data_IF_509012070415
#
_entry.id   IF_509012070415
#
_cell.length_a   1.000
_cell.length_b   1.000
_cell.length_c   1.000
_cell.angle_alpha   90.00
_cell.angle_beta   90.00
_cell.angle_gamma   90.00
#
_symmetry.space_group_name_H-M   'P 1'
#
loop_
_entity.id
_entity.type
_entity.pdbx_description
1 polymer ?
#
# COMPACT_ATOMS: atom_id res chain seq x y z
N UNK A 1 2.25 -6.04 6.78
CA UNK A 1 1.18 -5.36 7.05
C UNK A 1 0.12 -5.52 5.64
N UNK A 2 -1.30 -5.66 6.38
CA UNK A 2 -2.23 -6.15 5.59
C UNK A 2 -3.18 -4.78 4.90
N UNK A 3 -3.53 -4.72 3.47
CA UNK A 3 -4.31 -3.17 3.69
C UNK A 3 -5.41 -3.47 2.50
N UNK A 4 -6.53 -3.17 2.95
CA UNK A 4 -7.94 -3.25 1.74
C UNK A 4 -8.89 -2.42 1.88
N UNK A 5 -9.12 -1.21 0.31
CA UNK A 5 -9.59 -0.65 0.30
C UNK A 5 -11.04 -0.89 -0.70
N UNK A 6 -12.48 -0.81 -0.19
CA UNK A 6 -13.67 -0.67 -0.70
C UNK A 6 -14.05 0.65 -0.90
N UNK A 7 -13.83 1.57 -0.14
CA UNK A 7 -14.65 3.16 -0.34
C UNK A 7 -13.23 4.42 -0.58
N UNK A 8 -13.90 5.05 -1.33
CA UNK A 8 -12.81 6.23 -1.97
C UNK A 8 -13.25 7.63 -1.45
N UNK A 9 -12.92 8.26 -0.85
CA UNK A 9 -13.28 10.01 -1.13
C UNK A 9 -13.93 10.42 -2.44
N UNK A 10 -12.90 10.05 -3.29
CA UNK A 10 -12.59 10.80 -4.90
C UNK A 10 -13.84 9.82 -5.40
N UNK A 11 -14.42 10.73 -6.25
CA UNK A 11 -15.73 10.03 -7.01
C UNK A 11 -14.74 9.53 -8.47
N UNK A 12 -13.84 10.13 -8.27
CA UNK A 12 -13.28 9.46 -10.17
C UNK A 12 -12.73 7.91 -9.50
N UNK A 13 -12.73 7.06 -8.78
CA UNK A 13 -12.56 5.94 -8.05
C UNK A 13 -13.95 5.44 -7.76
N UNK A 14 -14.87 4.52 -8.21
CA UNK A 14 -15.71 4.02 -7.65
C UNK A 14 -15.74 2.91 -6.33
N UNK A 15 -16.42 2.90 -5.64
CA UNK A 15 -16.25 1.33 -4.72
C UNK A 15 -16.27 0.66 -4.71
N UNK A 16 -15.13 0.19 -4.59
CA UNK A 16 -15.23 -1.89 -4.57
C UNK A 16 -15.88 -2.73 -3.56
N UNK A 17 -16.26 -4.06 -3.40
CA UNK A 17 -16.78 -4.72 -2.60
C UNK A 17 -15.95 -6.26 -2.20
N UNK A 18 -14.84 -6.18 -2.85
CA UNK A 18 -14.32 -7.58 -2.59
C UNK A 18 -12.53 -7.44 -2.26
N UNK A 19 -12.40 -5.89 -2.10
CA UNK A 19 -10.42 -5.81 -1.37
C UNK A 19 -10.33 -5.77 0.43
N UNK A 20 -11.63 -5.28 0.44
CA UNK A 20 -11.52 -5.51 2.35
C UNK A 20 -12.12 -7.15 2.74
N UNK A 21 -12.75 -7.56 2.23
CA UNK A 21 -12.86 -9.02 2.48
C UNK A 21 -11.43 -9.88 2.31
N UNK A 22 -11.24 -9.59 0.65
CA UNK A 22 -10.12 -10.53 0.61
C UNK A 22 -8.72 -10.07 1.14
N UNK A 23 -8.48 -8.87 1.96
CA UNK A 23 -7.40 -8.36 2.99
C UNK A 23 -8.01 -9.22 4.07
N UNK A 24 -9.42 -9.75 4.42
CA UNK A 24 -9.42 -9.89 5.75
C UNK A 24 -9.45 -11.39 5.91
N UNK A 25 -9.33 -12.55 4.88
CA UNK A 25 -9.26 -13.48 4.27
C UNK A 25 -7.72 -13.89 4.27
N UNK A 26 -6.79 -13.04 3.81
CA UNK A 26 -5.10 -12.95 4.16
C UNK A 26 -4.59 -13.00 5.46
N UNK A 27 -5.42 -11.99 6.62
CA UNK A 27 -4.97 -11.74 8.04
C UNK A 27 -5.70 -13.23 8.60
N UNK A 28 -6.92 -13.65 8.16
CA UNK A 28 -7.51 -15.19 8.99
C UNK A 28 -6.31 -16.16 8.60
N UNK A 29 -6.15 -16.02 7.39
CA UNK A 29 -4.97 -17.01 6.90
C UNK A 29 -3.62 -17.37 7.32
N UNK A 30 -3.09 -15.83 7.65
CA UNK A 30 -1.81 -15.59 8.63
C UNK A 30 -2.50 -16.12 10.32
N UNK A 31 -3.36 -15.25 10.87
CA UNK A 31 -3.49 -16.08 12.07
C UNK A 31 -3.95 -17.67 12.20
N UNK A 32 -4.59 -18.20 11.12
CA UNK A 32 -4.90 -19.57 11.35
C UNK A 32 -3.98 -20.91 11.14
N UNK A 33 -3.34 -20.44 9.94
CA UNK A 33 -2.61 -21.00 9.41
C UNK A 33 -0.65 -20.91 9.49
N UNK A 34 -0.32 -19.81 9.98
CA UNK A 34 0.51 -19.35 10.02
C UNK A 34 0.89 -19.05 11.08
N UNK A 35 -0.28 -19.13 11.87
CA UNK A 35 0.29 -18.62 13.54
C UNK A 35 0.50 -17.31 14.27
N UNK A 36 0.46 -16.45 13.17
CA UNK A 36 0.52 -14.93 13.13
C UNK A 36 0.25 -14.03 14.38
N UNK A 37 0.81 -13.43 15.33
CA UNK A 37 0.15 -13.22 16.47
C UNK A 37 -0.71 -12.01 15.76
N UNK A 38 -1.65 -11.62 16.22
CA UNK A 38 -2.53 -10.60 16.04
C UNK A 38 -2.09 -9.10 15.96
N UNK A 39 -1.52 -9.25 17.15
CA UNK A 39 -0.83 -7.58 17.17
C UNK A 39 0.39 -7.16 16.74
N UNK A 40 1.06 -8.36 15.88
CA UNK A 40 2.37 -8.64 14.47
C UNK A 40 1.63 -7.80 13.41
N UNK A 41 -0.06 -7.86 13.15
CA UNK A 41 -0.38 -7.65 11.62
C UNK A 41 -1.21 -6.19 11.70
N UNK A 42 -0.38 -5.34 10.79
CA UNK A 42 -0.89 -4.42 10.41
C UNK A 42 -2.01 -4.11 9.89
N UNK A 43 -2.96 -4.34 9.83
CA UNK A 43 -4.28 -4.87 9.17
C UNK A 43 -4.71 -3.69 8.88
N UNK A 44 -5.42 -2.72 7.83
CA UNK A 44 -5.68 -0.94 7.51
C UNK A 44 -6.82 -1.32 6.46
N UNK A 45 -7.89 -0.55 7.06
CA UNK A 45 -9.18 -0.84 6.08
C UNK A 45 -9.72 0.54 5.52
N UNK A 46 -10.24 0.85 4.59
CA UNK A 46 -11.02 2.36 4.06
C UNK A 46 -9.78 3.50 4.75
N UNK A 47 -10.34 4.13 5.55
CA UNK A 47 -10.79 5.05 6.61
C UNK A 47 -9.01 5.51 7.53
N UNK A 48 -8.61 3.97 7.80
CA UNK A 48 -7.49 3.37 8.06
C UNK A 48 -6.31 3.45 7.22
N UNK A 49 -6.69 3.15 5.80
CA UNK A 49 -5.90 3.37 4.63
C UNK A 49 -5.70 4.60 3.65
N UNK A 50 -5.73 5.64 4.66
CA UNK A 50 -4.98 6.56 4.27
C UNK A 50 -3.56 6.94 3.34
N UNK A 51 -3.24 8.12 2.70
CA UNK A 51 -2.30 7.73 2.37
C UNK A 51 -0.90 8.10 3.36
N UNK A 52 -1.43 8.70 4.28
CA UNK A 52 -0.58 8.34 5.81
C UNK A 52 -0.52 7.38 6.33
N UNK A 53 -1.42 6.48 6.99
CA UNK A 53 -2.21 5.84 7.46
C UNK A 53 -0.90 4.71 6.70
N UNK A 54 -1.10 4.13 5.26
CA UNK A 54 -0.30 3.27 4.67
C UNK A 54 1.56 3.67 4.46
N UNK A 55 1.38 4.94 4.36
CA UNK A 55 3.06 5.37 4.42
C UNK A 55 3.60 5.12 5.91
N UNK A 56 3.16 5.09 7.00
CA UNK A 56 3.52 5.73 8.06
C UNK A 56 3.43 4.02 8.89
N UNK A 57 2.46 3.17 8.47
CA UNK A 57 2.86 1.87 8.79
C UNK A 57 3.65 0.78 8.10
N UNK A 58 4.04 0.97 6.97
CA UNK A 58 5.04 0.55 6.10
C UNK A 58 6.40 1.11 6.69
N UNK A 59 6.68 2.62 6.81
CA UNK A 59 7.69 2.70 7.37
C UNK A 59 8.20 2.39 8.84
N UNK A 60 7.04 1.93 9.73
CA UNK A 60 6.61 1.15 11.37
C UNK A 60 7.46 0.08 11.01
N UNK A 61 7.59 -0.43 10.02
CA UNK A 61 8.06 -1.75 10.11
C UNK A 61 9.75 -1.97 9.96
N UNK A 62 10.02 -0.78 9.33
CA UNK A 62 12.01 -0.69 9.55
C UNK A 62 12.62 -0.50 11.13
N UNK A 63 11.55 0.04 11.77
CA UNK A 63 11.88 0.14 13.28
C UNK A 63 11.39 -0.56 14.23
N UNK A 64 10.42 -1.26 14.03
CA UNK A 64 9.92 -2.26 14.99
C UNK A 64 10.66 -3.26 15.28
N UNK A 65 11.28 -2.61 16.64
CA UNK A 65 12.26 -3.59 17.62
C UNK A 65 11.51 -5.52 18.05
N UNK A 66 10.19 -5.08 17.46
CA UNK A 66 9.57 -6.80 17.24
C UNK A 66 10.23 -7.90 16.32
N UNK A 67 10.34 -7.00 15.01
CA UNK A 67 11.14 -7.76 13.98
C UNK A 67 12.33 -8.00 14.00
N UNK A 68 12.86 -8.89 13.78
CA UNK A 68 14.10 -9.29 14.14
C UNK A 68 15.03 -9.20 12.42
N UNK A 69 16.10 -9.40 12.55
CA UNK A 69 16.80 -9.51 11.15
C UNK A 69 16.17 -10.80 10.66
N UNK A 70 16.14 -10.78 8.99
CA UNK A 70 15.86 -12.26 8.32
C UNK A 70 14.30 -12.79 8.99
N UNK A 71 13.53 -12.02 9.96
CA UNK A 71 11.97 -12.39 10.22
C UNK A 71 11.32 -12.20 8.70
N UNK A 72 9.89 -12.71 8.25
CA UNK A 72 9.23 -12.72 6.90
C UNK A 72 8.37 -11.76 7.34
N UNK A 73 8.58 -10.82 6.20
CA UNK A 73 7.49 -9.55 6.51
C UNK A 73 6.88 -9.38 5.09
N UNK A 74 5.41 -9.70 4.98
CA UNK A 74 4.40 -9.10 4.51
C UNK A 74 4.02 -7.86 3.88
N UNK A 75 3.84 -7.44 2.95
CA UNK A 75 3.00 -6.47 2.50
C UNK A 75 2.22 -6.90 1.37
N UNK A 76 0.49 -6.64 1.94
CA UNK A 76 -0.66 -6.75 0.87
C UNK A 76 -1.35 -5.92 0.63
N UNK A 77 -1.56 -5.33 -0.44
CA UNK A 77 -2.33 -4.61 -0.84
C UNK A 77 -3.38 -4.78 -1.52
N UNK A 78 -4.89 -4.71 -0.98
CA UNK A 78 -6.18 -4.69 -2.32
C UNK A 78 -6.93 -3.62 -2.09
N UNK A 79 -7.00 -3.19 -3.98
CA UNK A 79 -7.36 -1.62 -3.69
C UNK A 79 -7.11 -1.38 -5.50
N UNK A 80 -7.88 0.13 -5.50
CA UNK A 80 -7.30 0.66 -6.58
C UNK A 80 -5.40 1.03 -7.17
N UNK A 81 -5.14 0.34 -8.02
CA UNK A 81 -4.01 0.88 -9.18
C UNK A 81 -4.50 2.23 -9.77
N UNK A 82 -3.64 2.72 -10.75
CA UNK A 82 -3.73 3.71 -11.60
C UNK A 82 -2.29 4.14 -11.84
N UNK A 83 -2.09 4.75 -13.60
CA UNK A 83 -1.24 5.34 -13.60
C UNK A 83 -1.20 6.67 -13.98
N UNK A 84 0.06 7.41 -13.46
CA UNK A 84 -0.45 9.04 -13.82
C UNK A 84 1.22 9.20 -14.65
N UNK A 85 0.85 10.61 -14.59
CA UNK A 85 2.26 11.31 -15.48
C UNK A 85 3.02 11.63 -14.32
N UNK A 86 4.21 11.52 -14.16
CA UNK A 86 5.41 11.62 -13.45
C UNK A 86 5.46 13.21 -12.94
N UNK A 87 5.76 13.42 -11.72
CA UNK A 87 5.96 15.21 -11.14
C UNK A 87 6.69 15.09 -11.80
N UNK A 88 6.44 17.10 -12.32
CA UNK A 88 7.65 17.59 -12.90
C UNK A 88 9.03 17.01 -12.13
N UNK A 89 10.90 17.16 -13.17
CA UNK A 89 11.83 16.67 -12.46
C UNK A 89 11.82 14.97 -12.05
N UNK A 90 10.75 13.60 -12.18
CA UNK A 90 11.11 12.79 -12.19
C UNK A 90 11.55 12.00 -13.59
N UNK A 91 12.32 11.73 -13.33
CA UNK A 91 12.62 10.84 -15.16
C UNK A 91 11.89 9.40 -14.97
N UNK A 92 10.99 9.17 -15.66
CA UNK A 92 10.32 8.40 -15.98
C UNK A 92 10.58 7.53 -17.57
N UNK A 93 11.31 6.84 -17.69
CA UNK A 93 11.48 5.79 -18.84
C UNK A 93 11.19 6.31 -20.59
N UNK A 94 11.21 7.72 -20.45
CA UNK A 94 11.39 8.70 -21.85
C UNK A 94 10.07 9.36 -21.32
N UNK A 95 9.86 10.29 -22.80
CA UNK A 95 8.62 11.18 -22.81
C UNK A 95 7.46 10.57 -22.75
N UNK A 96 6.39 10.70 -22.35
CA UNK A 96 5.09 10.42 -22.28
C UNK A 96 5.22 9.34 -21.63
N UNK A 97 5.90 8.82 -20.77
CA UNK A 97 6.11 7.70 -19.64
C UNK A 97 5.52 7.90 -18.84
N UNK A 98 4.20 6.91 -18.40
CA UNK A 98 3.72 6.87 -16.92
C UNK A 98 4.01 5.97 -15.96
N UNK A 99 3.88 6.63 -14.52
CA UNK A 99 4.48 5.26 -13.48
C UNK A 99 3.11 5.12 -12.37
N UNK A 100 3.33 4.04 -12.40
CA UNK A 100 2.21 3.27 -11.25
C UNK A 100 2.03 3.89 -9.99
N UNK A 101 1.06 4.10 -9.33
CA UNK A 101 0.55 4.19 -8.54
C UNK A 101 -0.70 3.78 -7.33
N UNK A 102 -0.26 3.21 -6.21
CA UNK A 102 -1.32 3.01 -5.53
C UNK A 102 -2.10 4.10 -4.96
N UNK A 103 -3.71 3.74 -4.85
CA UNK A 103 -4.71 4.86 -4.98
C UNK A 103 -4.84 4.78 -3.24
N UNK A 104 -4.42 5.55 -2.03
CA UNK A 104 -4.97 5.46 -0.95
C UNK A 104 -6.53 5.92 -0.58
N UNK A 105 -7.09 5.74 0.17
CA UNK A 105 -8.51 6.12 0.51
C UNK A 105 -8.89 7.54 0.29
N UNK A 106 -8.11 8.09 0.63
CA UNK A 106 -8.11 9.94 0.90
C UNK A 106 -7.35 10.30 -0.07
N UNK A 107 -7.66 9.63 -1.53
CA UNK A 107 -7.12 10.38 -2.66
C UNK A 107 -8.07 11.49 -2.78
N UNK A 108 -7.01 12.91 -3.08
CA UNK A 108 -8.24 13.65 -3.65
C UNK A 108 -7.32 14.21 -4.32
N UNK A 109 -8.14 14.89 -5.77
CA UNK A 109 -7.39 15.74 -7.30
C UNK A 109 -7.85 17.20 -7.13
N UNK A 110 -8.65 17.34 -6.10
CA UNK A 110 -9.99 18.58 -6.60
C UNK A 110 -9.21 19.98 -5.65
N UNK A 111 -9.59 21.16 -6.50
CA UNK A 111 -9.24 22.12 -5.85
C UNK A 111 -9.33 22.55 -4.55
N UNK A 112 -8.36 22.72 -3.92
CA UNK A 112 -8.06 23.65 -3.04
C UNK A 112 -7.92 22.44 -1.99
N UNK A 113 -7.99 21.09 -1.85
CA UNK A 113 -7.35 20.03 -1.00
C UNK A 113 -6.74 18.63 -2.03
N UNK A 114 -5.68 18.92 -2.01
CA UNK A 114 -4.81 17.44 -3.01
C UNK A 114 -4.06 16.50 -1.99
N UNK A 115 -4.39 15.24 -1.84
CA UNK A 115 -3.68 14.32 -1.80
C UNK A 115 -3.41 13.16 -2.98
N UNK A 116 -2.17 13.17 -2.97
CA UNK A 116 -1.41 12.43 -4.15
C UNK A 116 -1.86 10.68 -4.10
N UNK A 117 -1.81 10.42 -4.86
CA UNK A 117 -1.59 8.43 -4.94
C UNK A 117 -0.57 8.21 -4.23
N UNK A 118 -0.10 7.19 -3.83
CA UNK A 118 1.49 6.62 -3.75
C UNK A 118 2.03 5.88 -4.94
N UNK A 119 2.91 6.79 -5.19
CA UNK A 119 4.02 6.01 -6.64
C UNK A 119 4.74 4.38 -6.42
N UNK A 120 4.49 3.58 -6.52
CA UNK A 120 5.32 2.62 -6.82
C UNK A 120 7.03 2.51 -6.46
N UNK A 121 7.68 3.78 -6.90
CA UNK A 121 8.87 4.41 -5.99
C UNK A 121 9.05 4.71 -4.69
N UNK A 122 8.17 4.66 -3.85
CA UNK A 122 7.88 5.68 -2.75
C UNK A 122 7.78 3.80 -2.47
N UNK A 123 6.77 3.57 -2.61
CA UNK A 123 6.75 2.06 -2.40
C UNK A 123 7.76 0.91 -1.98
N UNK A 124 8.65 0.95 -3.20
CA UNK A 124 10.17 0.55 -3.34
C UNK A 124 11.25 0.99 -2.59
N UNK A 125 10.88 2.18 -2.42
CA UNK A 125 12.29 3.56 -1.13
C UNK A 125 11.54 2.55 0.23
N UNK A 126 10.47 2.69 0.57
CA UNK A 126 10.30 1.67 1.67
C UNK A 126 10.14 0.71 1.92
N UNK A 127 10.56 -0.17 1.01
CA UNK A 127 10.80 -1.70 1.31
C UNK A 127 12.15 -1.89 1.32
N UNK A 128 12.79 -0.95 0.51
CA UNK A 128 14.80 -0.65 0.31
C UNK A 128 14.87 -1.04 1.76
N UNK A 129 14.15 0.50 2.80
CA UNK A 129 14.59 0.64 3.75
C UNK A 129 14.22 -0.11 4.85
N UNK A 130 12.56 -1.21 5.06
CA UNK A 130 12.80 -2.59 5.66
C UNK A 130 13.82 -3.43 5.38
N UNK A 131 13.91 -3.58 4.18
CA UNK A 131 15.21 -4.50 3.50
C UNK A 131 16.76 -4.33 4.63
N UNK A 132 17.14 -3.08 4.60
CA UNK A 132 18.65 -2.67 4.99
C UNK A 132 18.55 -2.78 6.59
N UNK A 133 17.33 -2.77 6.99
CA UNK A 133 17.05 -2.77 8.40
C UNK A 133 17.14 -4.07 9.58
N UNK A 134 15.84 -4.96 8.39
CA UNK A 134 15.42 -6.32 8.97
C UNK A 134 15.84 -7.63 7.68
N UNK A 135 16.72 -6.99 6.71
CA UNK A 135 16.64 -8.17 6.17
C UNK A 135 15.88 -8.17 4.81
N UNK A 136 15.79 -8.74 3.64
CA UNK A 136 15.22 -9.21 2.12
C UNK A 136 14.46 -10.34 2.31
N UNK A 137 13.53 -10.79 3.28
CA UNK A 137 12.42 -11.72 3.60
C UNK A 137 11.13 -11.13 3.92
N UNK A 138 11.09 -10.58 2.48
CA UNK A 138 9.67 -9.54 1.89
C UNK A 138 9.25 -9.85 1.29
N UNK A 139 8.07 -10.13 0.95
CA UNK A 139 6.91 -10.65 -0.06
C UNK A 139 5.86 -8.92 -0.12
N UNK A 140 6.19 -8.63 -1.30
CA UNK A 140 4.86 -8.29 -1.37
C UNK A 140 3.46 -8.62 -2.40
N UNK A 141 2.82 -8.36 -2.30
CA UNK A 141 1.33 -9.06 -2.85
C UNK A 141 0.17 -7.63 -3.27
N UNK A 142 0.30 -7.28 -4.15
CA UNK A 142 -0.43 -5.90 -4.88
C UNK A 142 -1.71 -6.85 -5.71
N UNK A 143 -3.05 -6.44 -5.08
CA UNK A 143 -4.45 -7.28 -5.75
C UNK A 143 -5.00 -5.60 -6.12
N UNK A 144 -4.70 -5.10 -7.51
CA UNK A 144 -4.98 -4.21 -7.82
C UNK A 144 -6.11 -4.16 -8.96
N UNK A 145 -7.29 -3.82 -8.51
CA UNK A 145 -8.52 -2.93 -9.50
C UNK A 145 -7.92 -1.77 -10.57
N UNK A 146 -7.44 -2.01 -12.11
CA UNK A 146 -7.16 -1.00 -12.35
C UNK A 146 -8.46 -0.41 -12.88
N UNK A 147 -7.99 0.99 -12.42
CA UNK A 147 -9.13 1.85 -13.03
C UNK A 147 -8.60 3.22 -14.41
N UNK A 148 -8.70 3.22 -15.06
CA UNK A 148 -8.02 4.32 -16.55
C UNK A 148 -8.93 5.46 -15.71
N UNK A 149 -8.06 6.53 -15.57
CA UNK A 149 -8.83 8.00 -14.57
C UNK A 149 -9.15 8.70 -16.05
#
# INVERSE_FOLDING_TARGET
MVCGINEYECRDFPNLRGAVPDAAEVVDLLVTNYQVPRDQIHFLTDKAASRSGIISALDGLSTDPRIRPGDPILFYFAGHGSEIYPPEGWESGGPGSKIQVLVPQDYCSDLGRTIPAIPDRTIGFLLDKIAHSKGNNIVSCLLLNGSEP
#
